data_IF_856730370326
#
_entry.id   IF_856730370326
#
_cell.length_a   1.000
_cell.length_b   1.000
_cell.length_c   1.000
_cell.angle_alpha   90.00
_cell.angle_beta   90.00
_cell.angle_gamma   90.00
#
_symmetry.space_group_name_H-M   'P 1'
#
loop_
_entity.id
_entity.type
_entity.pdbx_description
1 polymer ?
#
# COMPACT_ATOMS: atom_id res chain seq x y z
N UNK A 1 8.85 23.54 -1.41
CA UNK A 1 7.97 24.16 -1.32
C UNK A 1 7.61 25.06 -2.38
N UNK A 2 8.23 26.20 -2.73
CA UNK A 2 7.49 27.17 -3.59
C UNK A 2 7.37 26.45 -5.36
N UNK A 3 7.64 25.99 -5.73
CA UNK A 3 7.32 25.15 -6.76
C UNK A 3 6.12 24.51 -6.82
N UNK A 4 5.57 23.98 -5.60
CA UNK A 4 4.01 23.32 -5.52
C UNK A 4 3.21 24.31 -5.62
N UNK A 5 3.49 25.65 -4.84
CA UNK A 5 2.84 27.13 -5.23
C UNK A 5 2.93 27.73 -6.43
N UNK A 6 3.94 27.98 -7.32
CA UNK A 6 3.61 28.23 -8.22
C UNK A 6 2.66 27.71 -9.28
N UNK A 7 3.04 26.16 -8.75
CA UNK A 7 2.25 25.03 -9.48
C UNK A 7 0.17 25.24 -9.61
N UNK A 8 0.11 25.26 -8.25
CA UNK A 8 -1.03 25.69 -7.59
C UNK A 8 -1.61 26.46 -7.63
N UNK A 9 -0.81 28.08 -7.73
CA UNK A 9 -1.44 29.04 -8.18
C UNK A 9 -1.40 29.13 -9.74
N UNK A 10 -0.68 28.85 -10.30
CA UNK A 10 -0.76 28.54 -11.96
C UNK A 10 -2.10 27.87 -12.05
N UNK A 11 -2.68 26.58 -11.90
CA UNK A 11 -3.97 25.94 -12.08
C UNK A 11 -5.28 26.78 -11.32
N UNK A 12 -4.96 27.20 -10.26
CA UNK A 12 -5.84 28.19 -10.06
C UNK A 12 -6.02 29.42 -10.44
N UNK A 13 -5.29 30.39 -11.01
CA UNK A 13 -5.70 31.28 -12.55
C UNK A 13 -6.50 30.83 -13.67
N UNK A 14 -6.06 29.75 -14.09
CA UNK A 14 -6.40 28.64 -15.13
C UNK A 14 -7.70 28.97 -15.13
N UNK A 15 -8.23 28.30 -14.16
CA UNK A 15 -9.57 27.57 -13.75
C UNK A 15 -10.71 29.15 -13.40
N UNK A 16 -11.19 29.38 -14.21
CA UNK A 16 -12.41 30.80 -14.63
C UNK A 16 -13.79 29.85 -13.97
N UNK A 17 -14.31 30.90 -13.05
CA UNK A 17 -15.67 30.81 -12.54
C UNK A 17 -16.56 30.01 -13.21
N UNK A 18 -16.64 30.28 -14.84
CA UNK A 18 -17.74 29.06 -15.28
C UNK A 18 -17.47 28.08 -16.14
N UNK A 19 -16.10 27.35 -15.45
CA UNK A 19 -15.50 25.79 -15.71
C UNK A 19 -16.10 25.20 -14.61
N UNK A 20 -16.37 25.79 -13.70
CA UNK A 20 -16.67 25.02 -12.48
C UNK A 20 -18.49 23.86 -13.00
N UNK A 21 -17.92 22.86 -13.01
CA UNK A 21 -19.22 22.11 -13.69
C UNK A 21 -20.13 21.40 -12.29
N UNK A 22 -21.62 21.29 -12.85
CA UNK A 22 -22.10 20.61 -11.56
C UNK A 22 -21.77 19.41 -10.91
N UNK A 23 -20.56 18.70 -11.66
CA UNK A 23 -19.95 17.64 -11.24
C UNK A 23 -19.03 18.05 -10.05
N UNK A 24 -17.70 19.24 -10.41
CA UNK A 24 -17.11 19.08 -9.32
C UNK A 24 -17.92 20.05 -7.80
N UNK A 25 -19.78 20.63 -8.62
CA UNK A 25 -20.18 21.05 -6.84
C UNK A 25 -20.79 19.58 -6.56
N UNK A 26 -21.21 19.03 -7.08
CA UNK A 26 -21.37 17.15 -6.44
C UNK A 26 -20.19 16.50 -5.50
N UNK A 27 -18.72 16.54 -5.96
CA UNK A 27 -17.54 16.20 -5.61
C UNK A 27 -17.04 16.89 -4.28
N UNK A 28 -17.22 18.41 -3.90
CA UNK A 28 -17.23 19.26 -3.56
C UNK A 28 -17.79 18.99 -2.10
N UNK A 29 -19.24 18.45 -2.35
CA UNK A 29 -19.70 18.48 -0.97
C UNK A 29 -19.92 16.87 -0.76
N UNK A 30 -19.98 15.89 -1.60
CA UNK A 30 -19.36 14.74 -1.19
C UNK A 30 -17.73 14.84 -0.38
N UNK A 31 -17.04 15.21 -0.98
CA UNK A 31 -15.71 15.61 0.20
C UNK A 31 -16.02 16.37 1.31
N UNK A 32 -16.69 17.41 1.52
CA UNK A 32 -17.32 17.60 2.68
C UNK A 32 -17.47 17.11 4.13
N UNK A 33 -18.58 16.13 3.43
CA UNK A 33 -19.54 15.51 4.15
C UNK A 33 -18.57 13.69 4.62
N UNK A 34 -17.95 13.20 3.81
CA UNK A 34 -17.21 12.12 3.92
C UNK A 34 -16.83 12.29 5.20
N UNK A 35 -16.42 10.93 5.94
CA UNK A 35 -15.23 10.98 6.81
C UNK A 35 -14.26 10.53 5.68
N UNK A 36 -12.90 10.96 6.29
CA UNK A 36 -11.95 10.93 6.05
C UNK A 36 -10.62 10.04 7.21
N UNK A 37 -10.76 8.75 6.97
CA UNK A 37 -9.73 8.64 7.94
C UNK A 37 -8.48 9.16 8.18
N UNK A 38 -7.76 9.69 9.10
CA UNK A 38 -6.71 10.02 9.57
C UNK A 38 -5.08 9.35 9.32
N UNK A 39 -5.89 7.97 9.66
CA UNK A 39 -4.28 6.75 9.59
C UNK A 39 -5.45 5.85 9.22
N UNK A 40 -4.51 4.75 8.34
CA UNK A 40 -4.40 3.42 8.09
C UNK A 40 -5.16 2.73 8.96
N UNK A 41 -5.12 2.78 10.20
CA UNK A 41 -5.58 1.61 11.06
C UNK A 41 -7.47 2.40 11.34
N UNK A 42 -8.07 3.59 10.46
CA UNK A 42 -9.16 3.73 11.12
C UNK A 42 -9.93 3.22 9.68
N UNK A 43 -9.13 2.45 8.71
CA UNK A 43 -9.68 2.22 7.24
C UNK A 43 -10.17 0.36 7.59
N UNK A 44 -11.23 0.75 7.41
CA UNK A 44 -12.17 -0.99 7.39
C UNK A 44 -11.19 -1.71 6.85
N UNK A 45 -11.52 -1.73 5.31
CA UNK A 45 -11.08 -2.35 4.30
C UNK A 45 -10.32 -2.21 2.89
N UNK A 46 -9.09 -1.74 3.42
CA UNK A 46 -7.89 -1.16 2.47
C UNK A 46 -7.59 -2.02 1.67
N UNK A 47 -7.89 -3.22 1.58
CA UNK A 47 -7.43 -4.30 1.00
C UNK A 47 -8.11 -4.39 -0.27
N UNK A 48 -9.81 -4.16 -0.23
CA UNK A 48 -10.92 -3.84 -1.23
C UNK A 48 -10.06 -2.19 -2.06
N UNK A 49 -9.85 -1.36 -1.57
CA UNK A 49 -9.67 0.35 -1.79
C UNK A 49 -7.99 -0.97 -2.86
N UNK A 50 -7.25 -0.84 -2.78
CA UNK A 50 -5.95 -1.85 -3.36
C UNK A 50 -6.65 -2.28 -4.49
N UNK A 51 -7.47 -3.58 -4.15
CA UNK A 51 -8.06 -4.31 -5.58
C UNK A 51 -8.21 -3.76 -6.70
N UNK A 52 -9.06 -2.77 -5.87
CA UNK A 52 -10.11 -1.80 -7.07
C UNK A 52 -9.15 -1.14 -7.87
N UNK A 53 -8.31 -0.20 -6.59
CA UNK A 53 -7.16 0.48 -7.93
C UNK A 53 -6.55 -0.28 -8.92
N UNK A 54 -5.73 -1.50 -8.62
CA UNK A 54 -5.64 -2.78 -9.86
C UNK A 54 -6.30 -3.21 -10.77
N UNK A 55 -7.72 -2.95 -10.33
CA UNK A 55 -8.47 -3.44 -11.87
C UNK A 55 -8.90 -2.68 -12.58
N UNK A 56 -8.81 -0.51 -11.76
CA UNK A 56 -9.35 0.31 -11.99
C UNK A 56 -8.07 1.08 -13.56
N UNK A 57 -7.03 0.50 -13.30
CA UNK A 57 -6.05 0.95 -14.19
C UNK A 57 -6.75 -0.03 -15.62
N UNK A 58 -6.85 -1.01 -15.80
CA UNK A 58 -7.15 -1.74 -16.63
C UNK A 58 -8.85 -0.98 -17.32
N UNK A 59 -9.50 -0.58 -16.62
CA UNK A 59 -11.12 -0.49 -16.74
C UNK A 59 -11.02 1.30 -17.21
N UNK A 60 -10.15 2.26 -16.62
CA UNK A 60 -10.98 3.54 -16.53
C UNK A 60 -11.06 4.77 -17.63
N UNK A 61 -10.88 3.96 -18.74
CA UNK A 61 -11.52 4.80 -19.97
C UNK A 61 -12.82 5.01 -19.92
N UNK A 62 -13.96 4.17 -19.21
CA UNK A 62 -15.21 3.55 -19.67
C UNK A 62 -16.26 4.55 -18.31
N UNK A 63 -15.77 4.10 -17.55
CA UNK A 63 -16.81 4.43 -16.05
C UNK A 63 -16.16 6.48 -15.63
N UNK A 64 -16.75 7.16 -16.30
CA UNK A 64 -16.59 8.58 -15.27
C UNK A 64 -16.25 8.58 -13.96
N UNK A 65 -16.53 7.51 -13.41
CA UNK A 65 -16.51 7.76 -11.72
C UNK A 65 -15.53 7.31 -10.93
N UNK A 66 -15.20 9.01 -10.23
CA UNK A 66 -14.39 9.04 -9.64
C UNK A 66 -14.46 8.97 -7.96
N UNK A 67 -14.10 6.99 -8.36
CA UNK A 67 -13.73 6.52 -7.16
C UNK A 67 -12.39 6.54 -6.61
N UNK A 68 -12.17 7.93 -5.92
CA UNK A 68 -10.88 8.01 -5.70
C UNK A 68 -10.04 7.81 -3.93
N UNK A 69 -9.88 7.18 -3.39
CA UNK A 69 -9.51 6.58 -2.41
C UNK A 69 -9.22 7.86 -1.89
N UNK A 70 -10.04 8.41 -0.39
CA UNK A 70 -10.08 9.62 0.02
C UNK A 70 -9.19 10.47 1.16
N UNK A 71 -8.77 9.02 1.72
CA UNK A 71 -7.53 9.07 2.37
C UNK A 71 -5.99 9.33 1.96
N UNK A 72 -5.95 8.99 1.18
CA UNK A 72 -4.76 8.61 0.52
C UNK A 72 -3.51 9.57 0.46
N UNK A 73 -3.73 11.20 0.42
CA UNK A 73 -2.84 12.09 0.85
C UNK A 73 -2.99 11.92 2.09
N UNK A 74 -3.56 12.07 2.88
CA UNK A 74 -3.44 12.34 4.17
C UNK A 74 -2.10 11.06 5.07
N UNK A 75 -2.18 10.15 4.15
CA UNK A 75 -1.68 9.27 4.38
C UNK A 75 0.16 8.81 3.95
N UNK A 76 -0.14 9.70 2.83
CA UNK A 76 0.80 9.69 2.06
C UNK A 76 1.47 8.54 1.26
N UNK A 77 -0.16 8.04 0.52
CA UNK A 77 0.16 6.58 -0.50
C UNK A 77 0.39 7.21 -1.70
N UNK A 78 0.93 6.72 -2.68
CA UNK A 78 0.75 6.63 -4.55
C UNK A 78 -0.89 6.48 -4.67
N UNK A 79 -0.63 7.20 -5.88
CA UNK A 79 -2.48 6.90 -6.52
C UNK A 79 -3.11 5.37 -6.52
N UNK A 80 -2.13 4.66 -7.33
CA UNK A 80 -2.62 3.17 -7.37
C UNK A 80 -2.29 1.89 -5.76
N UNK A 81 -2.01 2.91 -4.56
CA UNK A 81 -1.48 2.47 -3.30
C UNK A 81 -0.46 1.08 -3.07
N UNK A 82 0.51 1.46 -4.28
CA UNK A 82 1.57 0.65 -4.06
C UNK A 82 2.30 1.07 -3.12
N UNK A 83 2.85 1.95 -2.62
CA UNK A 83 3.57 2.67 -1.57
C UNK A 83 3.68 4.03 -1.47
N UNK A 84 4.26 4.46 -0.56
CA UNK A 84 4.41 5.96 -0.41
C UNK A 84 4.89 6.83 -1.37
N UNK A 85 4.29 8.38 -1.21
CA UNK A 85 4.73 9.01 -2.00
C UNK A 85 5.76 10.27 -1.75
N UNK A 86 6.86 10.60 -2.81
CA UNK A 86 7.83 11.07 -1.89
C UNK A 86 8.10 12.57 -2.78
N UNK A 87 7.04 12.64 -3.94
CA UNK A 87 6.93 13.54 -4.36
C UNK A 87 5.93 14.05 -4.51
N UNK A 88 5.07 15.40 -3.92
CA UNK A 88 3.83 15.59 -4.34
C UNK A 88 3.49 15.41 -5.22
N UNK A 89 2.05 14.71 -5.35
CA UNK A 89 1.33 14.27 -6.64
C UNK A 89 1.20 15.31 -7.87
N UNK A 90 1.10 16.69 -7.75
CA UNK A 90 1.11 18.10 -8.60
C UNK A 90 2.56 17.72 -9.72
N UNK A 91 3.66 17.51 -8.53
CA UNK A 91 5.14 17.45 -9.35
C UNK A 91 6.00 16.58 -10.23
N UNK A 92 4.91 15.71 -9.96
CA UNK A 92 5.51 13.97 -10.52
C UNK A 92 5.48 13.80 -12.09
N UNK A 93 5.23 14.92 -12.81
CA UNK A 93 5.06 14.96 -14.48
C UNK A 93 6.10 15.60 -14.54
N UNK A 94 6.40 16.46 -13.67
CA UNK A 94 7.70 17.39 -13.82
C UNK A 94 9.24 16.61 -13.44
N UNK A 95 9.03 15.25 -13.41
CA UNK A 95 10.27 14.80 -12.67
C UNK A 95 10.60 13.59 -13.16
N UNK A 96 9.88 13.16 -14.08
CA UNK A 96 10.33 11.88 -14.90
C UNK A 96 11.37 11.53 -15.68
N UNK A 97 12.01 13.22 -15.52
CA UNK A 97 12.84 13.41 -16.72
C UNK A 97 14.37 13.40 -15.75
N UNK A 98 14.57 13.16 -14.39
CA UNK A 98 15.36 13.53 -13.95
C UNK A 98 15.59 12.09 -12.62
N UNK A 99 14.85 11.29 -12.81
CA UNK A 99 15.33 9.86 -11.64
C UNK A 99 15.81 9.10 -12.19
N UNK A 100 16.96 8.50 -12.44
CA UNK A 100 17.65 7.23 -12.21
C UNK A 100 17.97 6.72 -11.56
N UNK A 101 16.86 5.31 -11.08
CA UNK A 101 17.29 5.26 -9.82
C UNK A 101 18.51 4.03 -9.47
N UNK A 102 18.94 4.41 -8.12
CA UNK A 102 20.53 3.99 -7.87
C UNK A 102 20.03 2.82 -6.61
N UNK A 103 19.47 1.26 -7.46
CA UNK A 103 19.20 0.18 -6.78
C UNK A 103 20.27 -0.28 -6.31
N UNK A 104 20.48 -0.06 -4.90
CA UNK A 104 21.58 -0.75 -4.13
C UNK A 104 21.30 -1.61 -3.44
N UNK A 105 21.36 -2.82 -4.92
CA UNK A 105 21.42 -4.71 -4.32
C UNK A 105 22.58 -4.88 -3.41
N UNK A 106 21.80 -5.13 -1.96
CA UNK A 106 22.80 -6.08 -1.02
C UNK A 106 22.65 -7.45 -1.47
N UNK A 107 23.69 -8.29 -2.57
CA UNK A 107 24.31 -9.45 -2.76
C UNK A 107 24.63 -10.01 -1.60
N UNK A 108 23.54 -11.42 -1.38
CA UNK A 108 23.61 -12.21 -0.34
C UNK A 108 24.07 -12.98 -0.86
N UNK A 109 25.27 -12.69 0.78
CA UNK A 109 26.54 -14.04 0.59
C UNK A 109 25.71 -15.33 0.87
N UNK A 110 25.93 -16.68 0.29
CA UNK A 110 25.25 -17.88 0.48
C UNK A 110 26.89 -18.42 0.99
N UNK A 111 26.76 -19.07 2.54
CA UNK A 111 27.75 -19.71 2.30
C UNK A 111 26.77 -21.53 2.71
N UNK A 112 27.47 -22.60 1.45
CA UNK A 112 27.11 -23.64 1.34
C UNK A 112 28.48 -24.60 2.00
N UNK A 113 28.19 -24.98 2.90
CA UNK A 113 28.79 -26.17 4.43
C UNK A 113 27.79 -27.29 4.27
N UNK A 114 27.75 -28.31 3.13
CA UNK A 114 27.49 -29.75 3.75
C UNK A 114 28.80 -30.46 4.21
N UNK A 115 29.20 -31.02 5.27
CA UNK A 115 29.67 -32.40 5.21
C UNK A 115 29.13 -33.36 6.32
N UNK A 116 28.82 -34.22 5.90
CA UNK A 116 28.28 -35.50 6.56
C UNK A 116 29.37 -36.90 6.64
N UNK A 117 29.22 -37.30 8.13
CA UNK A 117 29.74 -38.83 8.50
C UNK A 117 29.19 -39.19 9.52
N UNK A 118 28.67 -39.70 10.18
CA UNK A 118 28.52 -41.63 10.87
C UNK A 118 29.00 -42.02 12.21
N UNK A 119 28.33 -42.44 13.13
CA UNK A 119 28.45 -43.57 13.94
C UNK A 119 29.38 -43.06 15.47
N UNK A 120 28.00 -43.76 16.61
CA UNK A 120 28.39 -44.66 17.15
C UNK A 120 29.44 -44.12 18.41
N UNK A 121 29.48 -43.44 19.81
CA UNK A 121 28.87 -44.84 20.87
C UNK A 121 28.50 -44.48 22.10
N UNK A 122 27.59 -45.38 22.74
CA UNK A 122 27.54 -45.32 24.32
C UNK A 122 27.87 -44.02 25.15
N UNK A 123 27.08 -44.29 26.76
CA UNK A 123 26.06 -44.32 26.97
C UNK A 123 25.53 -43.07 28.65
N UNK A 124 24.40 -43.65 29.28
CA UNK A 124 24.35 -43.12 30.55
C UNK A 124 23.37 -41.91 30.68
N UNK A 125 22.04 -40.91 30.83
CA UNK A 125 21.15 -42.33 31.75
C UNK A 125 20.38 -41.49 32.32
N UNK A 126 19.17 -42.11 31.62
CA UNK A 126 18.12 -42.18 32.48
C UNK A 126 17.08 -40.48 33.24
N UNK A 127 15.71 -40.62 32.92
CA UNK A 127 14.52 -41.22 32.80
C UNK A 127 13.47 -40.25 33.26
N UNK A 128 12.09 -40.12 32.65
CA UNK A 128 11.34 -40.68 31.41
C UNK A 128 9.94 -40.02 31.22
N UNK A 129 9.56 -40.70 30.52
CA UNK A 129 8.17 -40.23 29.69
C UNK A 129 7.34 -38.83 29.22
N UNK A 130 7.24 -38.80 28.18
CA UNK A 130 6.24 -38.44 27.40
C UNK A 130 5.38 -39.66 26.92
N UNK A 131 4.06 -40.13 27.36
CA UNK A 131 3.14 -40.75 26.71
C UNK A 131 1.83 -40.27 27.46
N UNK A 132 0.76 -40.35 27.17
CA UNK A 132 0.80 -40.87 25.25
C UNK A 132 -0.92 -40.35 24.99
N UNK A 133 -1.00 -40.05 23.67
CA UNK A 133 -2.38 -40.55 22.51
C UNK A 133 -3.93 -40.27 22.96
N UNK A 134 -4.81 -39.71 22.75
CA UNK A 134 -5.93 -39.85 22.11
C UNK A 134 -6.46 -40.90 22.33
N UNK A 135 -7.88 -40.32 23.03
CA UNK A 135 -9.14 -41.32 22.62
C UNK A 135 -10.76 -40.31 22.42
N UNK A 136 -11.56 -40.49 21.79
CA UNK A 136 -13.20 -39.93 21.86
C UNK A 136 -13.94 -40.24 22.98
N UNK A 137 -14.83 -38.99 22.88
CA UNK A 137 -16.26 -39.48 22.92
C UNK A 137 -16.87 -39.50 24.22
N UNK A 138 -18.06 -39.17 24.76
CA UNK A 138 -18.62 -39.34 25.31
C UNK A 138 -19.72 -39.66 26.70
N UNK A 139 -20.37 -38.79 26.75
CA UNK A 139 -21.09 -38.46 27.86
C UNK A 139 -22.04 -37.77 28.36
N UNK A 140 -23.83 -38.21 27.66
CA UNK A 140 -25.13 -38.23 28.18
C UNK A 140 -25.52 -37.01 28.44
#
# INVERSE_FOLDING_TARGET
MDQYLTKAMMIAADRTSEQRTDQDRVDDEVFKKAYIPRTLTEVSHYERDVDLMKTKEEESAISGHHDNVLYQTLTGLKKDLSGVQTVPALLEDDQSSSSEEEEEEEEGEKDEEEEDEEEQTEESQLDKKVFNSCVSSGQI
#
